data_IF_354427023002
#
_entry.id   IF_354427023002
#
_cell.length_a   1.000
_cell.length_b   1.000
_cell.length_c   1.000
_cell.angle_alpha   90.00
_cell.angle_beta   90.00
_cell.angle_gamma   90.00
#
_symmetry.space_group_name_H-M   'P 1'
#
loop_
_entity.id
_entity.type
_entity.pdbx_description
1 polymer ?
#
# COMPACT_ATOMS: atom_id res chain seq x y z
N UNK A 1 32.39 -32.97 3.44
CA UNK A 1 30.69 -32.33 2.88
C UNK A 1 30.93 -31.02 3.29
N UNK A 2 30.10 -30.35 2.37
CA UNK A 2 30.07 -28.47 2.66
C UNK A 2 29.19 -28.37 3.75
N UNK A 3 29.77 -27.41 4.47
CA UNK A 3 28.54 -26.73 5.28
C UNK A 3 27.51 -26.46 4.76
N UNK A 4 26.25 -26.21 5.43
CA UNK A 4 25.10 -26.23 5.11
C UNK A 4 24.65 -24.88 6.35
N UNK A 5 24.02 -23.51 5.76
CA UNK A 5 24.21 -22.51 6.66
C UNK A 5 22.62 -22.51 6.39
N UNK A 6 22.04 -21.76 7.52
CA UNK A 6 20.41 -21.54 7.97
C UNK A 6 20.81 -19.84 8.27
N UNK A 7 20.28 -18.92 7.51
CA UNK A 7 20.14 -17.83 7.65
C UNK A 7 18.69 -17.45 8.89
N UNK A 8 19.25 -16.49 9.71
CA UNK A 8 17.85 -15.92 10.90
C UNK A 8 17.79 -14.86 10.82
N UNK A 9 16.61 -14.46 10.38
CA UNK A 9 15.86 -13.16 10.19
C UNK A 9 14.51 -12.33 11.39
N UNK A 10 15.40 -11.31 11.71
CA UNK A 10 14.02 -10.56 12.65
C UNK A 10 13.78 -9.26 12.46
N UNK A 11 12.67 -8.59 12.25
CA UNK A 11 12.66 -7.16 12.01
C UNK A 11 12.17 -6.39 12.82
N UNK A 12 12.88 -4.65 12.45
CA UNK A 12 12.40 -4.02 13.79
C UNK A 12 11.53 -2.76 12.36
N UNK A 13 10.26 -2.96 12.79
CA UNK A 13 9.04 -2.24 11.79
C UNK A 13 8.59 -1.01 12.21
N UNK A 14 9.32 0.66 11.58
CA UNK A 14 8.79 1.56 12.25
C UNK A 14 7.66 2.38 11.15
N UNK A 15 6.05 2.47 11.57
CA UNK A 15 5.34 2.89 11.04
C UNK A 15 4.74 4.08 11.80
N UNK A 16 4.79 5.48 10.90
CA UNK A 16 3.98 6.48 11.14
C UNK A 16 2.61 6.07 11.46
N UNK A 17 1.56 6.82 12.18
CA UNK A 17 0.22 7.04 12.24
C UNK A 17 -0.36 7.95 11.88
N UNK A 18 -1.69 7.55 11.15
CA UNK A 18 -2.33 8.86 10.21
C UNK A 18 -2.68 9.26 11.24
N UNK A 19 -2.61 10.40 11.95
CA UNK A 19 -3.18 11.19 13.05
C UNK A 19 -3.32 12.97 12.16
N UNK A 20 -4.14 13.14 13.03
CA UNK A 20 -3.86 14.82 12.34
C UNK A 20 -3.13 15.89 12.84
N UNK A 21 -2.38 15.24 14.37
CA UNK A 21 -1.75 15.92 14.82
C UNK A 21 -0.64 14.81 15.26
N UNK A 22 0.55 15.40 15.71
CA UNK A 22 1.91 14.80 16.39
C UNK A 22 1.10 13.86 17.74
N UNK A 23 2.32 13.13 18.50
CA UNK A 23 2.49 12.07 19.28
C UNK A 23 1.59 13.14 20.85
N UNK A 24 2.26 14.34 21.32
CA UNK A 24 1.87 14.64 22.14
C UNK A 24 1.98 16.19 22.03
N UNK A 25 1.36 17.11 21.23
CA UNK A 25 1.22 18.18 20.90
C UNK A 25 -0.02 17.67 19.57
N UNK A 26 -0.21 19.92 19.60
CA UNK A 26 -1.22 19.70 18.56
C UNK A 26 -0.98 20.14 16.93
N UNK A 27 0.23 20.08 16.64
CA UNK A 27 1.11 20.51 15.30
C UNK A 27 0.66 19.21 14.42
N UNK A 28 0.77 19.69 12.91
CA UNK A 28 0.11 19.14 11.62
C UNK A 28 1.00 17.95 11.89
N UNK A 29 1.47 16.71 11.41
CA UNK A 29 1.80 15.82 10.68
C UNK A 29 1.45 15.65 9.66
N UNK A 30 1.06 16.13 8.69
CA UNK A 30 1.13 16.39 7.10
C UNK A 30 2.34 16.40 6.62
N UNK A 31 2.76 15.93 5.38
CA UNK A 31 4.12 15.74 4.86
C UNK A 31 3.83 16.61 3.85
N UNK A 32 5.11 17.08 3.15
CA UNK A 32 5.58 18.01 2.36
C UNK A 32 5.07 19.64 2.88
N UNK A 33 5.37 19.89 4.32
CA UNK A 33 5.33 21.23 4.62
C UNK A 33 6.40 21.93 4.28
N UNK A 34 6.73 22.81 4.45
CA UNK A 34 7.18 24.49 4.62
C UNK A 34 8.76 23.75 5.46
N UNK A 35 10.03 23.75 5.70
CA UNK A 35 11.09 23.42 6.99
C UNK A 35 10.46 24.33 8.51
N UNK A 36 10.38 23.29 9.45
CA UNK A 36 10.17 23.70 10.35
C UNK A 36 9.03 24.81 10.59
N UNK A 37 7.93 24.64 9.82
CA UNK A 37 6.60 25.47 9.85
C UNK A 37 5.59 24.41 10.55
N UNK A 38 5.64 23.28 10.92
CA UNK A 38 4.47 22.31 11.95
C UNK A 38 5.37 21.82 13.26
N UNK A 39 6.07 23.29 14.08
CA UNK A 39 6.44 22.89 15.20
C UNK A 39 6.20 24.07 16.53
N UNK A 40 6.29 23.58 17.45
CA UNK A 40 5.95 24.06 18.33
C UNK A 40 6.65 24.31 20.01
N UNK A 41 6.44 25.23 20.84
CA UNK A 41 7.59 24.28 22.02
C UNK A 41 7.47 23.16 22.59
N UNK A 42 6.61 22.12 22.49
CA UNK A 42 6.36 20.52 22.86
C UNK A 42 7.62 19.89 21.73
N UNK A 43 7.05 20.31 20.85
CA UNK A 43 7.86 18.52 19.37
C UNK A 43 9.32 19.47 19.75
N UNK A 44 9.75 20.82 19.65
CA UNK A 44 11.27 21.07 20.07
C UNK A 44 11.84 21.24 21.10
N UNK A 45 11.00 20.29 22.09
CA UNK A 45 12.04 20.26 23.24
C UNK A 45 12.33 21.69 24.45
N UNK A 46 11.31 22.64 24.49
CA UNK A 46 11.51 24.29 24.67
C UNK A 46 11.39 23.63 26.74
N UNK A 47 12.16 24.49 27.23
CA UNK A 47 11.68 24.37 28.89
C UNK A 47 10.97 24.23 29.15
N UNK A 48 10.59 24.07 29.77
CA UNK A 48 8.66 24.55 30.25
C UNK A 48 7.48 23.98 29.55
N UNK A 49 7.75 23.35 28.52
CA UNK A 49 6.63 22.24 27.70
C UNK A 49 6.31 21.62 28.21
N UNK A 50 4.84 20.82 28.45
CA UNK A 50 4.70 19.37 28.62
C UNK A 50 3.88 18.55 27.58
N UNK A 51 4.48 17.23 27.50
CA UNK A 51 3.87 16.31 26.58
C UNK A 51 2.40 16.03 27.10
N UNK A 52 1.46 15.93 25.92
CA UNK A 52 0.02 15.08 26.01
C UNK A 52 -0.01 13.93 25.14
N UNK A 53 -0.57 12.91 25.95
CA UNK A 53 -0.47 11.60 24.65
C UNK A 53 -1.81 11.96 23.70
N UNK A 54 -1.71 11.93 22.73
CA UNK A 54 -3.00 11.84 21.77
C UNK A 54 -3.33 10.64 21.56
N UNK A 55 -4.82 10.68 21.93
CA UNK A 55 -5.76 9.34 22.05
C UNK A 55 -5.80 8.63 20.94
N UNK A 56 -5.76 9.21 20.01
CA UNK A 56 -6.18 8.20 18.07
C UNK A 56 -4.21 7.46 18.66
N UNK A 57 -3.39 8.34 18.67
CA UNK A 57 -2.17 7.20 18.55
C UNK A 57 -2.63 6.14 19.68
N UNK A 58 -2.87 6.01 20.75
CA UNK A 58 -3.27 4.81 21.69
C UNK A 58 -4.39 3.68 21.16
N UNK A 59 -5.27 4.86 20.69
CA UNK A 59 -6.44 3.64 19.83
C UNK A 59 -6.09 2.99 18.41
N UNK A 60 -4.91 3.83 17.67
CA UNK A 60 -3.99 2.90 16.95
C UNK A 60 -3.50 2.13 17.25
N UNK A 61 -2.34 1.95 17.35
CA UNK A 61 -1.29 1.19 18.77
C UNK A 61 -2.69 -0.24 18.95
N UNK A 62 -3.12 0.13 20.15
CA UNK A 62 -4.31 -0.95 20.00
C UNK A 62 -4.90 -1.58 18.77
N UNK A 63 -5.23 -1.35 18.19
CA UNK A 63 -5.54 -1.82 17.36
C UNK A 63 -5.34 -2.65 16.02
N UNK A 64 -3.65 -2.39 16.13
CA UNK A 64 -2.58 -3.12 15.37
C UNK A 64 -1.98 -3.83 16.38
N UNK A 65 -1.88 -3.91 17.51
CA UNK A 65 -2.00 -4.63 18.39
C UNK A 65 -2.70 -6.31 18.18
N UNK A 66 -4.02 -5.56 18.49
CA UNK A 66 -5.20 -6.40 18.53
C UNK A 66 -5.82 -7.66 17.08
N UNK A 67 -4.76 -6.65 16.10
CA UNK A 67 -5.08 -7.30 14.85
C UNK A 67 -4.01 -8.23 14.40
N UNK A 68 -2.81 -8.21 15.91
CA UNK A 68 -1.74 -9.23 15.10
C UNK A 68 -1.92 -10.07 16.39
N UNK A 69 -2.98 -10.55 17.28
CA UNK A 69 -2.96 -11.40 17.99
C UNK A 69 -2.04 -11.22 19.47
N UNK A 70 -1.83 -9.72 19.39
CA UNK A 70 -1.31 -8.92 20.54
C UNK A 70 -2.21 -9.10 22.00
N UNK A 71 -1.21 -9.79 23.14
CA UNK A 71 -1.48 -9.61 24.25
C UNK A 71 -1.37 -7.76 24.80
N UNK A 72 -2.67 -6.81 25.01
CA UNK A 72 -2.38 -5.38 25.19
C UNK A 72 -2.04 -5.02 26.76
N UNK A 73 -1.32 -4.06 26.86
CA UNK A 73 -0.28 -3.82 28.53
C UNK A 73 -1.67 -3.08 28.79
N UNK A 74 -2.30 -3.59 29.91
CA UNK A 74 -3.31 -2.59 30.60
C UNK A 74 -2.95 -1.54 31.79
N UNK A 75 -1.74 -1.29 31.99
CA UNK A 75 -0.79 -1.01 32.87
C UNK A 75 0.19 -0.18 32.21
N UNK A 76 0.56 0.87 31.30
CA UNK A 76 1.43 1.22 30.84
C UNK A 76 1.96 2.71 31.17
N UNK A 77 3.60 3.43 30.47
CA UNK A 77 3.86 4.27 30.77
C UNK A 77 4.96 4.78 29.43
N UNK A 78 5.18 5.39 29.30
CA UNK A 78 6.34 6.15 29.03
C UNK A 78 8.01 6.12 29.25
N UNK A 79 8.65 5.49 28.52
CA UNK A 79 10.18 5.96 29.52
C UNK A 79 11.25 7.35 28.40
N UNK A 80 12.09 7.64 28.39
CA UNK A 80 13.01 8.33 27.91
C UNK A 80 14.01 7.30 27.37
N UNK A 81 13.98 7.47 26.25
CA UNK A 81 15.58 6.83 25.52
C UNK A 81 16.89 7.59 25.16
N UNK A 82 17.78 8.23 26.43
CA UNK A 82 18.45 9.75 26.24
C UNK A 82 19.74 9.47 25.38
N UNK A 83 19.68 10.25 24.26
CA UNK A 83 20.95 9.83 23.19
C UNK A 83 20.77 11.67 22.75
N UNK A 84 22.23 12.26 22.58
CA UNK A 84 22.15 13.42 21.68
C UNK A 84 22.20 13.42 20.49
N UNK A 85 21.17 13.78 19.74
CA UNK A 85 21.82 14.17 18.27
C UNK A 85 20.94 15.44 17.83
N UNK A 86 21.53 15.96 16.61
CA UNK A 86 20.60 17.44 16.19
C UNK A 86 19.22 16.92 15.72
N UNK A 87 18.66 15.96 15.29
CA UNK A 87 17.33 15.45 14.78
C UNK A 87 16.33 15.21 16.40
N UNK A 88 17.36 15.43 17.14
CA UNK A 88 16.32 14.96 18.74
C UNK A 88 16.09 16.26 19.46
N UNK A 89 15.57 17.10 19.59
CA UNK A 89 15.33 18.54 20.11
C UNK A 89 15.77 18.53 21.65
N UNK A 90 14.99 17.46 22.28
CA UNK A 90 15.03 17.38 23.47
C UNK A 90 16.22 16.74 24.69
N UNK A 91 16.94 15.67 23.29
CA UNK A 91 18.44 15.04 23.90
C UNK A 91 17.67 13.50 24.44
N UNK A 92 16.33 13.83 24.10
CA UNK A 92 15.72 12.05 24.21
C UNK A 92 14.56 11.57 23.53
N UNK A 93 14.56 10.55 23.17
CA UNK A 93 12.95 10.49 22.44
C UNK A 93 11.82 9.57 23.39
N UNK A 94 10.96 9.93 23.68
CA UNK A 94 9.78 9.10 24.29
C UNK A 94 9.70 7.81 23.46
N UNK A 95 9.88 7.20 24.32
CA UNK A 95 9.14 5.65 23.60
C UNK A 95 8.79 5.13 24.89
N UNK A 96 8.75 3.59 24.78
CA UNK A 96 8.18 2.43 25.58
C UNK A 96 9.40 1.17 26.16
N UNK A 97 10.26 1.14 26.68
CA UNK A 97 10.98 -0.03 26.86
C UNK A 97 10.43 -0.90 27.62
N UNK A 98 10.17 -0.91 28.70
CA UNK A 98 9.43 -1.58 30.12
C UNK A 98 8.54 -2.18 30.19
N UNK A 99 7.15 -1.40 29.42
CA UNK A 99 5.94 -2.06 29.24
C UNK A 99 5.23 -1.14 27.94
N UNK A 100 5.38 -1.86 27.05
CA UNK A 100 5.37 -1.55 25.71
C UNK A 100 3.86 -2.05 25.29
N UNK A 101 3.06 -1.41 24.70
CA UNK A 101 1.42 -0.87 24.79
C UNK A 101 1.13 -2.35 24.39
N UNK A 102 2.10 -3.44 23.09
CA UNK A 102 1.49 -4.87 22.56
C UNK A 102 2.38 -5.71 23.16
N UNK A 103 2.33 -7.04 23.28
CA UNK A 103 3.66 -7.98 23.20
C UNK A 103 2.73 -9.39 22.71
N UNK A 104 4.01 -10.59 22.56
CA UNK A 104 3.70 -11.93 22.32
C UNK A 104 1.97 -12.34 21.67
N UNK A 105 2.14 -11.31 20.31
CA UNK A 105 1.92 -11.56 18.94
C UNK A 105 2.09 -12.45 17.77
N UNK A 106 1.42 -12.10 17.02
CA UNK A 106 1.82 -12.31 15.41
C UNK A 106 1.09 -12.74 14.29
N UNK A 107 1.69 -12.77 13.43
CA UNK A 107 1.45 -12.85 11.80
C UNK A 107 1.40 -13.89 10.95
N UNK A 108 0.65 -14.89 10.49
CA UNK A 108 0.46 -15.80 9.79
C UNK A 108 1.13 -15.70 8.23
N UNK A 109 1.93 -15.73 7.32
CA UNK A 109 2.51 -15.51 6.43
C UNK A 109 2.05 -17.22 5.30
N UNK A 110 2.06 -16.79 4.23
CA UNK A 110 2.49 -18.00 3.24
C UNK A 110 3.62 -17.83 3.24
N UNK A 111 4.04 -19.68 2.84
CA UNK A 111 5.28 -19.98 2.61
C UNK A 111 5.46 -20.31 0.81
N UNK A 112 6.89 -20.07 0.30
CA UNK A 112 6.59 -20.53 -1.09
C UNK A 112 6.16 -21.90 -1.89
N UNK A 113 6.40 -22.52 -0.68
CA UNK A 113 5.99 -24.02 -0.81
C UNK A 113 4.42 -24.33 -0.71
N UNK A 114 3.57 -23.13 -0.55
CA UNK A 114 2.22 -23.30 -0.12
C UNK A 114 1.69 -23.53 1.19
N UNK A 115 2.81 -23.93 1.98
CA UNK A 115 2.17 -23.64 3.20
C UNK A 115 1.77 -22.21 4.23
N UNK A 116 1.66 -22.38 5.69
CA UNK A 116 1.46 -21.23 6.60
C UNK A 116 2.28 -21.66 7.49
N UNK A 117 3.57 -20.12 8.01
CA UNK A 117 3.99 -20.11 8.71
C UNK A 117 3.63 -18.50 9.99
N UNK A 118 3.46 -18.96 11.13
CA UNK A 118 3.44 -17.56 11.88
C UNK A 118 4.72 -17.53 12.31
N UNK A 119 4.66 -15.66 12.01
CA UNK A 119 5.72 -15.05 12.38
C UNK A 119 5.22 -14.23 14.01
N UNK A 120 6.36 -14.41 15.22
CA UNK A 120 6.00 -13.97 16.64
C UNK A 120 5.92 -12.63 15.91
N UNK A 121 5.43 -11.88 17.13
CA UNK A 121 5.47 -10.06 17.36
C UNK A 121 5.87 -10.10 18.34
N UNK A 122 7.22 -9.75 18.80
CA UNK A 122 7.80 -10.09 20.51
C UNK A 122 7.07 -8.50 21.30
N UNK A 123 7.05 -7.38 20.82
CA UNK A 123 6.36 -6.24 21.14
C UNK A 123 6.25 -5.42 19.95
N UNK A 124 5.11 -4.52 20.63
CA UNK A 124 4.57 -3.27 19.66
C UNK A 124 4.99 -2.31 20.82
N UNK A 125 5.49 -1.04 20.78
CA UNK A 125 5.41 -0.23 21.36
C UNK A 125 5.11 1.47 20.62
N UNK A 126 5.20 2.26 21.70
CA UNK A 126 4.50 3.70 20.96
C UNK A 126 5.61 4.18 20.81
N UNK A 127 6.06 5.42 20.02
CA UNK A 127 6.95 6.65 19.92
C UNK A 127 6.70 7.79 19.42
N UNK A 128 8.36 8.41 19.64
CA UNK A 128 7.78 9.71 18.54
C UNK A 128 8.98 9.90 17.58
N UNK A 129 8.91 10.57 16.31
CA UNK A 129 9.84 10.35 15.43
C UNK A 129 10.62 11.00 15.70
N UNK A 130 11.97 11.35 14.81
CA UNK A 130 12.97 12.12 15.17
C UNK A 130 12.78 13.59 14.13
N UNK A 131 13.27 14.58 14.12
CA UNK A 131 13.70 15.69 13.11
C UNK A 131 14.25 14.73 11.63
N UNK A 132 14.76 15.64 11.06
CA UNK A 132 15.10 15.34 9.43
C UNK A 132 16.21 15.66 9.30
N UNK A 133 17.43 15.38 8.83
CA UNK A 133 18.67 15.91 8.59
C UNK A 133 18.96 15.98 7.46
N UNK A 134 19.12 17.52 6.54
CA UNK A 134 19.92 17.55 5.03
C UNK A 134 21.53 17.67 5.57
N UNK A 135 22.09 17.22 4.88
CA UNK A 135 23.76 17.52 4.88
C UNK A 135 23.68 18.15 3.45
N UNK A 136 24.49 19.17 3.93
CA UNK A 136 24.72 19.80 2.64
C UNK A 136 26.06 19.39 2.08
N UNK A 137 25.90 19.38 0.65
CA UNK A 137 27.37 18.89 0.23
C UNK A 137 28.10 19.81 -0.68
N UNK A 138 27.50 21.07 -0.55
CA UNK A 138 28.65 22.09 -1.02
C UNK A 138 29.31 22.91 0.41
N UNK A 139 28.41 22.86 1.69
CA UNK A 139 29.31 24.03 2.74
C UNK A 139 28.60 22.74 4.18
N UNK A 140 29.79 23.01 4.97
CA UNK A 140 30.00 21.91 6.22
C UNK A 140 29.01 22.20 7.01
N UNK A 141 28.17 21.90 6.54
CA UNK A 141 26.89 22.13 7.56
C UNK A 141 25.71 21.13 7.34
N UNK A 142 24.72 21.09 8.32
CA UNK A 142 23.59 19.89 8.03
C UNK A 142 22.35 21.38 8.42
N UNK A 143 21.52 21.26 7.70
CA UNK A 143 20.19 21.86 8.10
C UNK A 143 19.36 21.23 8.66
N UNK A 144 18.43 21.12 10.21
CA UNK A 144 17.56 20.56 10.39
C UNK A 144 16.52 20.64 10.35
N UNK A 145 15.21 19.94 10.19
CA UNK A 145 13.97 19.96 10.09
C UNK A 145 12.91 18.90 10.90
N UNK A 146 12.57 19.93 11.94
CA UNK A 146 11.50 19.45 12.95
C UNK A 146 10.24 19.30 12.70
N UNK A 147 9.72 19.83 11.19
CA UNK A 147 8.21 19.19 11.18
C UNK A 147 7.97 17.58 11.63
N UNK A 148 8.84 16.55 11.08
CA UNK A 148 8.50 15.20 11.70
C UNK A 148 8.67 14.56 13.01
N UNK A 149 9.79 15.59 13.91
CA UNK A 149 9.74 15.50 15.17
C UNK A 149 8.81 15.44 15.74
N UNK A 150 8.47 14.15 16.44
CA UNK A 150 6.94 14.19 17.01
C UNK A 150 5.70 13.48 16.47
N UNK A 151 5.90 13.30 15.65
CA UNK A 151 5.15 12.46 14.52
C UNK A 151 4.69 11.26 14.99
N UNK A 152 3.88 10.35 15.11
CA UNK A 152 3.67 9.25 15.77
C UNK A 152 4.22 7.96 15.13
N UNK A 153 5.17 7.49 16.11
CA UNK A 153 5.29 6.03 15.98
C UNK A 153 4.80 5.06 16.70
N UNK A 154 4.41 3.57 15.97
CA UNK A 154 4.62 2.45 16.66
C UNK A 154 6.06 1.99 15.66
N UNK A 155 6.69 1.35 16.94
CA UNK A 155 8.12 -0.28 16.13
C UNK A 155 7.32 -1.45 16.89
N UNK A 156 7.22 -2.46 15.67
CA UNK A 156 6.52 -3.78 15.79
C UNK A 156 8.68 -4.26 15.78
N UNK A 157 8.45 -5.21 16.78
CA UNK A 157 9.53 -5.99 16.55
C UNK A 157 8.99 -7.15 16.38
N UNK A 158 9.80 -7.88 15.54
CA UNK A 158 9.39 -9.63 15.41
C UNK A 158 10.45 -10.52 16.04
N UNK A 159 9.50 -11.51 16.24
CA UNK A 159 10.61 -12.41 16.65
C UNK A 159 11.20 -12.43 15.27
N UNK A 160 12.76 -13.70 16.02
CA UNK A 160 13.50 -14.04 14.72
C UNK A 160 13.29 -15.55 13.77
N UNK A 161 12.60 -15.47 13.24
CA UNK A 161 11.41 -16.69 12.92
C UNK A 161 11.41 -16.72 11.75
N UNK A 162 12.08 -15.68 10.67
CA UNK A 162 12.06 -15.70 9.31
C UNK A 162 13.44 -16.71 8.89
N UNK A 163 13.46 -17.12 8.12
CA UNK A 163 14.53 -17.65 7.19
C UNK A 163 14.73 -17.32 5.50
N UNK A 164 14.17 -16.62 4.95
CA UNK A 164 14.71 -16.14 3.94
C UNK A 164 13.85 -14.87 3.57
N UNK A 165 14.59 -13.99 2.46
CA UNK A 165 13.45 -13.00 2.07
C UNK A 165 12.14 -13.14 1.85
N UNK A 166 12.04 -14.01 1.22
CA UNK A 166 10.66 -13.99 0.58
C UNK A 166 9.74 -14.17 1.80
N UNK A 167 10.03 -15.00 2.85
CA UNK A 167 9.41 -14.42 4.29
C UNK A 167 9.11 -13.31 4.90
N UNK A 168 10.30 -12.57 4.50
CA UNK A 168 10.01 -11.43 5.09
C UNK A 168 9.46 -10.36 4.26
N UNK A 169 9.53 -10.53 2.79
CA UNK A 169 8.40 -9.69 2.01
C UNK A 169 6.82 -9.86 2.36
N UNK A 170 6.75 -11.31 2.25
CA UNK A 170 5.75 -11.74 2.97
C UNK A 170 5.05 -11.20 4.15
N UNK A 171 5.83 -10.98 5.25
CA UNK A 171 5.67 -10.75 6.61
C UNK A 171 5.28 -9.50 6.65
N UNK A 172 5.76 -8.30 5.18
CA UNK A 172 6.00 -6.66 5.49
C UNK A 172 5.15 -6.83 4.78
N UNK A 173 4.71 -7.64 3.28
CA UNK A 173 3.36 -7.34 3.00
C UNK A 173 1.63 -7.38 3.83
N UNK A 174 2.00 -8.86 4.79
CA UNK A 174 0.79 -8.85 5.47
C UNK A 174 0.56 -7.85 6.32
N UNK A 175 1.96 -7.27 7.06
CA UNK A 175 1.41 -6.64 7.83
C UNK A 175 1.44 -5.46 7.48
N UNK A 176 1.40 -4.87 6.60
CA UNK A 176 1.37 -3.19 5.63
C UNK A 176 -0.10 -3.17 5.45
N UNK A 177 -0.86 -4.09 4.71
CA UNK A 177 -1.85 -4.96 4.81
C UNK A 177 -3.10 -4.48 5.83
N UNK A 178 -2.71 -5.26 6.91
CA UNK A 178 -3.66 -5.21 8.26
C UNK A 178 -3.35 -3.56 8.62
N UNK A 179 -2.40 -3.28 8.85
CA UNK A 179 -2.21 -1.46 9.08
C UNK A 179 -3.27 -1.02 7.70
N UNK A 180 -3.03 -0.51 6.93
CA UNK A 180 -3.64 -0.09 5.91
C UNK A 180 -5.23 -0.44 6.00
N UNK A 181 -5.90 -1.57 6.03
CA UNK A 181 -7.11 -1.80 6.24
C UNK A 181 -7.94 -1.31 8.00
N UNK A 182 -6.69 -1.17 8.96
CA UNK A 182 -7.21 -0.46 9.72
C UNK A 182 -7.54 0.91 9.79
N UNK A 183 -6.96 1.81 8.27
CA UNK A 183 -6.39 3.00 8.45
C UNK A 183 -5.74 3.54 9.13
N UNK A 184 -4.48 2.96 10.27
CA UNK A 184 -3.64 3.27 10.52
C UNK A 184 -2.39 4.29 10.34
N UNK A 185 -2.18 3.50 8.88
CA UNK A 185 -0.69 4.24 8.09
C UNK A 185 -1.60 4.11 6.96
N UNK A 186 -0.95 4.72 5.73
CA UNK A 186 -0.68 4.66 4.52
C UNK A 186 0.35 4.00 4.04
N UNK A 187 1.86 3.51 5.08
CA UNK A 187 2.51 2.58 4.93
C UNK A 187 3.61 2.64 3.40
N UNK A 188 3.52 3.69 2.92
CA UNK A 188 4.55 4.27 2.09
C UNK A 188 6.04 4.22 2.36
N UNK A 189 7.01 3.46 2.10
CA UNK A 189 8.18 2.93 2.16
C UNK A 189 8.98 4.39 1.52
N UNK A 190 8.23 4.14 0.06
CA UNK A 190 9.29 5.85 -0.27
C UNK A 190 9.19 7.09 0.18
N UNK A 191 7.94 7.50 0.89
CA UNK A 191 7.92 8.11 1.93
C UNK A 191 8.27 8.15 2.98
N UNK A 192 8.40 6.92 3.82
CA UNK A 192 9.24 6.85 4.98
C UNK A 192 8.08 6.62 6.32
N UNK A 193 7.15 6.43 5.62
CA UNK A 193 5.64 6.20 6.53
C UNK A 193 5.81 4.79 7.20
N UNK A 194 6.61 4.13 6.58
CA UNK A 194 6.82 2.35 6.61
C UNK A 194 8.08 2.42 6.38
N UNK A 195 8.80 1.60 7.61
CA UNK A 195 10.49 1.55 7.95
C UNK A 195 10.56 0.64 8.14
N UNK A 196 12.18 -0.57 7.43
CA UNK A 196 12.07 -1.73 8.25
C UNK A 196 13.62 -1.70 8.51
N UNK A 197 13.73 -2.42 9.70
CA UNK A 197 15.34 -2.77 9.78
C UNK A 197 15.62 -3.83 10.14
N UNK A 198 16.70 -4.58 8.98
CA UNK A 198 16.90 -6.19 9.61
C UNK A 198 17.79 -6.79 10.19
N UNK A 199 17.29 -7.44 10.63
CA UNK A 199 17.76 -8.18 12.12
C UNK A 199 18.48 -9.30 11.05
N UNK A 200 19.84 -9.71 11.00
CA UNK A 200 19.90 -10.85 10.26
C UNK A 200 21.49 -11.17 10.82
N UNK A 201 21.37 -12.89 11.25
CA UNK A 201 22.31 -13.94 11.48
C UNK A 201 22.37 -15.17 10.75
N UNK A 202 23.52 -15.50 10.18
CA UNK A 202 24.00 -17.26 9.96
C UNK A 202 24.67 -18.12 10.96
N UNK A 203 23.62 -19.71 10.91
CA UNK A 203 24.51 -20.46 11.38
C UNK A 203 24.41 -21.32 10.72
N UNK A 204 25.60 -22.66 11.10
CA UNK A 204 25.26 -23.89 10.40
C UNK A 204 24.16 -24.73 10.88
N UNK A 205 23.74 -25.27 10.24
CA UNK A 205 22.09 -25.88 10.08
C UNK A 205 22.04 -27.46 10.62
N UNK A 206 21.17 -27.16 11.74
CA UNK A 206 20.74 -28.00 13.26
C UNK A 206 21.63 -27.25 14.81
N UNK A 207 22.04 -25.80 14.01
CA UNK A 207 22.95 -25.57 15.56
C UNK A 207 21.70 -24.76 16.23
N UNK A 208 22.11 -24.96 17.43
CA UNK A 208 20.56 -24.41 18.60
C UNK A 208 20.99 -22.86 18.35
N UNK A 209 22.35 -22.16 18.84
CA UNK A 209 23.01 -21.26 19.35
C UNK A 209 22.46 -20.31 18.01
N UNK A 210 22.13 -18.98 17.77
CA UNK A 210 21.81 -18.04 17.14
C UNK A 210 23.19 -17.80 16.58
N UNK A 211 23.80 -17.17 15.48
CA UNK A 211 25.09 -16.52 14.82
C UNK A 211 25.25 -15.41 15.33
N UNK A 212 26.38 -14.35 15.10
CA UNK A 212 26.16 -13.02 15.14
C UNK A 212 25.43 -12.35 14.53
N UNK A 213 24.67 -11.41 15.16
CA UNK A 213 23.93 -10.35 14.34
C UNK A 213 24.43 -9.14 13.69
N UNK A 214 23.95 -8.90 12.65
CA UNK A 214 23.92 -7.55 11.80
C UNK A 214 22.89 -6.88 12.07
N UNK A 215 22.50 -5.44 11.47
CA UNK A 215 21.76 -4.64 11.49
C UNK A 215 21.72 -4.23 10.55
N UNK A 216 20.71 -4.39 9.23
CA UNK A 216 20.50 -3.82 8.39
C UNK A 216 19.67 -2.54 8.08
N UNK A 217 20.22 -1.21 7.51
CA UNK A 217 19.58 -0.55 7.66
C UNK A 217 19.75 0.56 6.37
N UNK A 218 18.85 1.62 6.06
CA UNK A 218 18.40 2.07 4.43
C UNK A 218 17.87 1.33 3.50
N UNK A 219 16.46 0.52 3.68
CA UNK A 219 16.32 -0.45 3.26
C UNK A 219 14.88 0.60 2.47
N UNK A 220 14.81 1.41 0.92
CA UNK A 220 13.58 1.88 1.03
C UNK A 220 12.60 0.98 -0.07
N UNK A 221 12.73 -0.29 -0.19
CA UNK A 221 11.83 -1.12 -1.07
C UNK A 221 12.04 -2.10 -1.04
N UNK A 222 10.92 -3.51 -1.07
CA UNK A 222 10.87 -4.45 -0.74
C UNK A 222 12.11 -5.09 -1.62
N UNK A 223 12.20 -5.06 -3.01
CA UNK A 223 13.98 -5.09 -3.27
C UNK A 223 14.52 -4.72 -3.17
N UNK A 224 15.02 -3.80 -2.36
CA UNK A 224 16.35 -3.24 -1.51
C UNK A 224 16.66 -4.23 -0.52
N UNK A 225 14.92 -4.56 0.29
CA UNK A 225 15.16 -5.66 1.51
C UNK A 225 15.73 -6.68 0.96
N UNK A 226 15.21 -7.44 0.14
CA UNK A 226 15.78 -8.84 -0.68
C UNK A 226 16.74 -9.08 -1.04
N UNK A 227 17.76 -7.61 -1.72
CA UNK A 227 19.41 -7.97 -2.30
C UNK A 227 20.13 -7.81 -1.08
N UNK A 228 19.70 -6.84 -0.36
CA UNK A 228 20.51 -6.84 1.39
C UNK A 228 20.49 -8.05 1.94
N UNK A 229 19.25 -8.73 2.19
CA UNK A 229 19.20 -9.86 2.95
C UNK A 229 20.41 -10.79 2.40
N UNK A 230 19.89 -10.99 0.62
CA UNK A 230 20.72 -12.08 0.05
C UNK A 230 22.06 -11.92 0.17
N UNK A 231 22.65 -10.46 -0.25
CA UNK A 231 23.85 -10.03 -0.11
C UNK A 231 24.75 -9.90 1.44
N UNK A 232 24.24 -9.98 2.41
CA UNK A 232 24.55 -10.00 3.95
C UNK A 232 24.62 -11.22 4.22
N UNK A 233 23.85 -12.21 3.96
CA UNK A 233 23.77 -13.53 3.76
C UNK A 233 25.09 -14.35 3.26
N UNK A 234 25.75 -13.90 2.10
CA UNK A 234 26.20 -14.52 1.65
C UNK A 234 27.69 -13.82 2.36
N UNK A 235 27.83 -12.45 2.66
CA UNK A 235 28.81 -11.91 3.03
C UNK A 235 29.33 -12.53 4.66
N UNK A 236 28.14 -13.22 5.13
CA UNK A 236 28.27 -13.92 6.68
C UNK A 236 29.01 -14.91 6.36
N UNK A 237 28.61 -16.08 5.26
CA UNK A 237 28.92 -17.34 5.14
C UNK A 237 30.46 -17.16 4.65
N UNK A 238 30.74 -16.54 3.73
CA UNK A 238 32.24 -16.49 3.31
C UNK A 238 33.10 -16.01 4.38
N UNK A 239 32.65 -15.24 5.20
CA UNK A 239 33.15 -14.82 6.22
C UNK A 239 33.44 -16.24 7.14
N UNK A 240 32.54 -16.96 7.12
CA UNK A 240 32.29 -18.49 8.52
C UNK A 240 33.27 -19.27 7.41
N UNK A 241 33.21 -19.46 6.43
CA UNK A 241 33.89 -20.17 5.92
C UNK A 241 35.50 -20.06 5.15
N UNK A 242 35.95 -19.04 5.38
CA UNK A 242 37.11 -18.40 5.33
C UNK A 242 38.01 -18.69 7.36
N UNK A 243 37.04 -18.72 7.91
CA UNK A 243 37.32 -19.51 9.11
C UNK A 243 37.09 -18.16 10.16
N UNK A 244 36.99 -16.68 9.49
CA UNK A 244 36.99 -15.69 9.98
C UNK A 244 35.73 -15.86 11.49
N UNK A 245 35.44 -14.11 11.95
CA UNK A 245 34.37 -14.17 12.92
C UNK A 245 33.41 -12.72 12.18
N UNK A 246 31.88 -13.33 12.39
CA UNK A 246 31.06 -12.29 12.27
C UNK A 246 31.44 -10.85 13.44
N UNK A 247 31.43 -9.85 13.07
CA UNK A 247 31.33 -8.74 13.89
C UNK A 247 29.40 -8.02 14.57
N UNK A 248 29.30 -8.35 15.62
CA UNK A 248 28.06 -7.11 15.64
C UNK A 248 28.04 -6.04 14.95
N UNK A 249 27.12 -5.58 14.32
CA UNK A 249 27.55 -3.97 13.76
C UNK A 249 26.60 -3.75 13.49
N UNK A 250 25.79 -2.28 13.09
CA UNK A 250 24.89 -1.96 12.19
C UNK A 250 25.62 -1.74 10.98
N UNK A 251 25.23 -1.92 9.80
CA UNK A 251 25.33 -1.85 8.70
C UNK A 251 24.72 -0.66 7.75
N UNK A 252 24.75 -0.17 6.62
CA UNK A 252 24.21 0.64 5.47
C UNK A 252 24.20 0.14 4.46
N UNK A 253 23.12 -0.19 3.27
CA UNK A 253 22.79 -0.97 2.22
C UNK A 253 23.02 0.45 1.44
N UNK A 254 23.75 0.13 0.05
CA UNK A 254 23.81 0.55 -0.96
C UNK A 254 23.34 -0.05 -2.20
N UNK A 255 22.40 0.35 -2.58
CA UNK A 255 21.16 -0.58 -3.43
C UNK A 255 22.05 -0.51 -4.72
N UNK A 256 22.58 0.80 -5.23
CA UNK A 256 23.33 1.06 -6.18
C UNK A 256 24.43 -0.30 -6.39
N UNK A 257 25.42 -0.05 -5.36
CA UNK A 257 26.58 -1.04 -5.63
C UNK A 257 26.56 -2.49 -4.95
N UNK A 258 25.53 -2.57 -4.47
CA UNK A 258 24.45 -4.28 -3.98
C UNK A 258 25.37 -4.22 -2.93
N UNK A 259 26.55 -3.46 -2.09
CA UNK A 259 26.80 -3.90 -0.88
C UNK A 259 26.76 -3.48 0.39
N UNK A 260 26.92 -3.55 1.37
CA UNK A 260 27.05 -2.91 2.86
C UNK A 260 27.85 -2.60 3.14
N UNK A 261 27.95 -1.37 4.15
CA UNK A 261 29.12 -0.83 4.98
C UNK A 261 28.79 -0.84 5.96
N UNK A 262 29.58 -1.12 7.37
CA UNK A 262 29.75 -0.99 8.52
C UNK A 262 29.51 0.68 8.91
N UNK A 263 28.74 1.17 9.68
CA UNK A 263 28.25 2.03 10.33
C UNK A 263 28.81 2.09 11.79
N UNK A 264 28.76 1.48 12.78
CA UNK A 264 28.86 1.64 13.65
C UNK A 264 29.38 0.04 14.44
N UNK A 265 30.48 -0.01 15.43
CA UNK A 265 30.51 -1.73 15.99
C UNK A 265 29.67 -1.43 17.39
N UNK A 266 29.64 -2.79 18.07
CA UNK A 266 29.16 -2.54 19.50
C UNK A 266 29.72 -1.71 20.04
N UNK A 267 31.01 -1.85 20.24
CA UNK A 267 31.92 -0.98 20.97
C UNK A 267 31.03 0.31 21.08
N UNK A 268 30.88 1.00 19.89
CA UNK A 268 30.26 2.14 20.24
C UNK A 268 28.41 1.97 20.35
N UNK A 269 28.38 1.60 20.88
CA UNK A 269 27.08 1.35 21.45
C UNK A 269 26.69 2.10 22.34
N UNK A 270 25.47 3.04 22.41
CA UNK A 270 25.49 4.12 23.38
C UNK A 270 24.81 3.33 24.43
N UNK A 271 24.54 3.64 25.92
CA UNK A 271 23.83 3.24 26.89
C UNK A 271 22.63 4.42 26.89
N UNK A 272 21.44 4.01 26.38
CA UNK A 272 20.22 4.91 26.63
C UNK A 272 20.06 5.63 27.79
N UNK A 273 20.15 4.94 28.51
CA UNK A 273 19.72 5.23 30.18
C UNK A 273 18.50 5.43 30.14
N UNK A 274 17.51 4.44 30.19
CA UNK A 274 16.09 4.52 30.09
C UNK A 274 15.63 4.77 31.71
N UNK A 275 14.89 5.84 31.73
CA UNK A 275 13.73 5.86 32.89
C UNK A 275 12.73 6.37 32.50
N UNK A 276 11.70 5.99 33.37
CA UNK A 276 10.04 6.58 33.50
C UNK A 276 9.64 8.05 32.62
N UNK A 277 9.47 8.50 31.51
CA UNK A 277 9.19 9.78 31.83
C UNK A 277 8.04 10.08 32.88
N UNK A 278 8.43 11.90 33.39
CA UNK A 278 7.83 12.42 34.73
C UNK A 278 6.67 13.17 33.92
N UNK A 279 7.00 13.32 33.19
CA UNK A 279 5.99 14.89 32.33
C UNK A 279 4.72 13.73 31.98
N UNK A 280 4.44 12.61 31.37
CA UNK A 280 3.41 11.84 30.79
C UNK A 280 2.90 11.20 32.06
N UNK A 281 1.58 10.96 32.35
CA UNK A 281 0.33 10.17 33.08
C UNK A 281 0.20 9.03 32.75
N UNK A 282 0.60 7.69 33.76
CA UNK A 282 0.66 6.55 33.37
C UNK A 282 -0.91 6.14 32.28
N UNK A 283 -0.26 5.21 31.02
CA UNK A 283 -2.11 5.00 30.27
C UNK A 283 -2.34 3.91 30.55
N UNK A 284 -3.82 3.88 31.55
CA UNK A 284 -4.62 2.88 31.36
C UNK A 284 -5.77 2.68 30.74
N UNK A 285 -5.41 1.19 29.95
CA UNK A 285 -6.67 0.56 29.26
C UNK A 285 -7.55 -0.02 29.74
N UNK A 286 -8.73 -0.14 29.51
CA UNK A 286 -9.92 -0.56 30.47
C UNK A 286 -10.28 -1.32 28.79
N UNK A 287 -11.66 -1.99 29.78
CA UNK A 287 -11.78 -2.93 29.55
C UNK A 287 -12.95 -2.45 28.31
N UNK A 288 -13.59 -1.17 28.38
CA UNK A 288 -14.35 -0.77 27.85
C UNK A 288 -14.00 -0.32 26.41
N UNK A 289 -12.70 0.56 26.53
CA UNK A 289 -11.97 1.04 25.47
C UNK A 289 -11.65 -0.24 24.53
N UNK A 290 -10.74 -1.47 24.80
CA UNK A 290 -11.16 -2.67 24.66
C UNK A 290 -12.09 -3.06 23.10
N UNK A 291 -13.33 -3.26 24.20
CA UNK A 291 -14.64 -3.23 23.23
C UNK A 291 -14.52 -2.63 22.37
N UNK A 292 -14.54 -1.27 22.68
CA UNK A 292 -14.98 -0.03 21.68
C UNK A 292 -13.45 -0.18 20.57
N UNK A 293 -12.55 -0.46 20.42
CA UNK A 293 -11.49 -0.66 19.76
C UNK A 293 -11.81 -1.77 18.73
N UNK A 294 -12.38 -3.18 19.53
CA UNK A 294 -12.37 -4.06 18.87
C UNK A 294 -13.49 -4.04 17.96
N UNK A 295 -15.11 -3.58 18.34
CA UNK A 295 -15.95 -3.17 17.53
C UNK A 295 -16.08 -2.08 16.38
N UNK A 296 -14.71 -1.50 16.40
CA UNK A 296 -14.69 -0.69 15.40
C UNK A 296 -13.13 -1.71 14.47
N UNK A 297 -13.07 -2.70 14.54
CA UNK A 297 -11.56 -3.44 13.71
C UNK A 297 -13.25 -3.57 12.45
N UNK A 298 -12.39 -2.80 11.49
CA UNK A 298 -12.81 -3.20 10.39
C UNK A 298 -12.75 -4.82 9.37
N UNK A 299 -13.51 -5.45 8.35
CA UNK A 299 -13.40 -6.89 7.88
C UNK A 299 -11.87 -6.80 6.72
N UNK A 300 -10.69 -7.41 7.12
CA UNK A 300 -9.90 -7.79 7.12
C UNK A 300 -9.96 -8.06 5.57
N UNK A 301 -8.46 -8.46 5.01
CA UNK A 301 -8.34 -8.74 3.66
C UNK A 301 -8.93 -10.21 3.59
N UNK A 302 -8.37 -11.45 4.70
CA UNK A 302 -8.89 -12.74 4.41
C UNK A 302 -10.51 -12.89 4.21
N UNK A 303 -10.74 -12.35 5.24
CA UNK A 303 -12.32 -11.95 5.25
C UNK A 303 -13.07 -11.68 4.12
N UNK A 304 -12.35 -10.40 3.71
CA UNK A 304 -13.49 -9.68 2.21
C UNK A 304 -12.55 -10.81 0.85
N UNK A 305 -11.62 -11.62 1.16
CA UNK A 305 -11.56 -12.51 -0.04
C UNK A 305 -12.86 -13.67 -0.05
N UNK A 306 -12.83 -14.46 1.22
CA UNK A 306 -13.63 -15.55 1.18
C UNK A 306 -15.12 -14.46 1.14
N UNK A 307 -15.55 -13.97 1.35
CA UNK A 307 -16.80 -12.83 1.22
C UNK A 307 -16.81 -12.89 -0.35
N UNK A 308 -15.95 -12.28 -0.93
CA UNK A 308 -16.21 -11.75 -2.61
C UNK A 308 -16.31 -12.92 -3.21
N UNK A 309 -15.45 -14.07 -3.07
CA UNK A 309 -15.63 -15.44 -3.22
C UNK A 309 -17.11 -15.70 -3.56
N UNK A 310 -17.57 -15.85 -2.45
CA UNK A 310 -19.09 -16.28 -2.02
C UNK A 310 -19.96 -15.15 -2.48
N UNK A 311 -20.58 -14.36 -2.68
CA UNK A 311 -21.63 -13.24 -2.96
C UNK A 311 -21.30 -13.02 -4.31
N UNK A 312 -19.78 -12.22 -4.66
CA UNK A 312 -19.95 -11.77 -5.76
C UNK A 312 -19.84 -12.46 -6.97
N UNK A 313 -19.19 -14.12 -6.69
CA UNK A 313 -18.62 -14.78 -7.45
C UNK A 313 -17.60 -14.41 -8.60
N UNK A 314 -16.30 -13.12 -8.38
CA UNK A 314 -15.47 -12.72 -9.17
C UNK A 314 -14.20 -14.07 -9.09
N UNK A 315 -13.65 -14.22 -10.27
CA UNK A 315 -12.57 -14.64 -10.34
C UNK A 315 -10.99 -14.36 -9.15
N UNK A 316 -10.42 -15.69 -8.54
CA UNK A 316 -9.69 -15.15 -7.50
C UNK A 316 -8.34 -14.23 -7.78
N UNK A 317 -7.83 -14.33 -8.84
CA UNK A 317 -7.16 -13.49 -9.41
C UNK A 317 -7.53 -12.03 -9.65
N UNK A 318 -8.90 -11.80 -9.88
CA UNK A 318 -9.64 -10.32 -9.79
C UNK A 318 -9.47 -9.83 -8.01
N UNK A 319 -9.73 -11.10 -6.96
CA UNK A 319 -10.16 -10.92 -5.68
C UNK A 319 -8.81 -10.67 -4.94
N UNK A 320 -7.98 -10.72 -5.47
CA UNK A 320 -6.67 -11.01 -4.83
C UNK A 320 -5.51 -9.84 -5.22
N UNK A 321 -6.20 -9.40 -6.37
CA UNK A 321 -5.49 -7.50 -7.01
C UNK A 321 -6.23 -6.59 -6.23
N UNK A 322 -7.85 -6.85 -5.80
CA UNK A 322 -9.02 -5.67 -5.41
C UNK A 322 -8.56 -5.51 -4.33
N UNK A 323 -8.72 -6.96 -3.39
CA UNK A 323 -7.99 -6.63 -1.92
C UNK A 323 -6.56 -6.47 -1.30
N UNK A 324 -6.16 -6.24 -2.37
CA UNK A 324 -4.70 -6.19 -2.08
C UNK A 324 -4.24 -4.57 -1.62
N UNK A 325 -5.23 -3.91 -2.16
CA UNK A 325 -5.48 -2.16 -1.50
C UNK A 325 -6.80 -2.23 -0.77
N UNK A 326 -6.33 -1.72 0.56
CA UNK A 326 -8.07 -0.89 0.85
C UNK A 326 -8.79 -0.20 -0.13
N UNK A 327 -8.39 0.90 -0.54
CA UNK A 327 -8.86 1.62 -1.36
C UNK A 327 -9.74 1.55 -2.66
N UNK A 328 -8.93 0.66 -3.22
CA UNK A 328 -9.57 -0.51 -4.58
C UNK A 328 -10.64 -1.53 -3.64
N UNK A 329 -10.62 -1.77 -2.83
CA UNK A 329 -11.45 -3.05 -2.34
C UNK A 329 -12.65 -2.12 -2.10
N UNK A 330 -12.53 -1.01 -0.99
CA UNK A 330 -13.32 0.34 -1.19
C UNK A 330 -14.49 0.78 -2.15
N UNK A 331 -13.45 0.96 -3.14
CA UNK A 331 -14.14 1.43 -4.43
C UNK A 331 -15.02 0.71 -5.33
N UNK A 332 -14.33 -0.79 -5.03
CA UNK A 332 -15.35 -1.80 -5.42
C UNK A 332 -16.64 -1.94 -4.76
N UNK A 333 -16.17 -2.45 -3.44
CA UNK A 333 -17.59 -2.43 -2.52
C UNK A 333 -18.74 -1.31 -2.71
N UNK A 334 -18.18 -0.19 -2.29
CA UNK A 334 -19.10 1.22 -2.97
C UNK A 334 -19.98 1.21 -4.27
N UNK A 335 -18.93 0.35 -5.51
CA UNK A 335 -19.46 0.72 -6.74
C UNK A 335 -20.47 -0.23 -7.14
N UNK A 336 -20.26 -1.22 -6.40
CA UNK A 336 -20.86 -2.37 -6.16
C UNK A 336 -22.42 -2.33 -6.01
N UNK A 337 -22.45 -1.60 -4.77
CA UNK A 337 -23.28 -1.41 -3.43
C UNK A 337 -24.33 -0.50 -4.37
N UNK A 338 -23.76 0.06 -5.14
CA UNK A 338 -24.39 1.59 -6.42
C UNK A 338 -25.37 0.59 -7.36
N UNK A 339 -24.67 -0.02 -8.17
CA UNK A 339 -25.07 -1.07 -9.58
C UNK A 339 -25.75 -2.30 -9.43
N UNK A 340 -25.06 -2.96 -8.01
CA UNK A 340 -25.37 -4.81 -8.50
C UNK A 340 -24.65 -5.46 -9.43
N UNK A 341 -23.93 -4.85 -9.62
CA UNK A 341 -23.24 -5.63 -11.03
C UNK A 341 -21.74 -6.28 -10.73
N UNK A 342 -21.35 -7.05 -9.39
CA UNK A 342 -19.66 -7.31 -9.35
C UNK A 342 -19.20 -7.81 -10.63
N UNK A 343 -19.15 -8.44 -11.32
CA UNK A 343 -18.39 -8.77 -12.34
C UNK A 343 -18.44 -7.72 -13.57
N UNK A 344 -18.72 -6.39 -13.79
CA UNK A 344 -18.58 -5.50 -14.40
C UNK A 344 -18.15 -4.50 -13.89
N UNK A 345 -18.11 -4.03 -12.96
CA UNK A 345 -17.24 -3.50 -11.89
C UNK A 345 -15.87 -4.15 -11.79
N UNK A 346 -15.71 -5.31 -11.33
CA UNK A 346 -14.47 -5.80 -11.63
C UNK A 346 -13.22 -5.81 -12.76
N UNK A 347 -14.67 -6.18 -14.00
CA UNK A 347 -13.64 -5.93 -15.66
C UNK A 347 -13.14 -5.06 -15.75
N UNK A 348 -14.02 -3.29 -15.60
CA UNK A 348 -13.57 -2.38 -15.27
C UNK A 348 -11.90 -2.10 -14.25
N UNK A 349 -12.08 -2.32 -13.17
CA UNK A 349 -10.85 -2.24 -12.51
C UNK A 349 -9.55 -3.19 -12.77
N UNK A 350 -9.99 -4.12 -13.05
CA UNK A 350 -8.93 -5.28 -13.55
C UNK A 350 -8.20 -4.67 -15.19
N UNK A 351 -8.95 -4.42 -15.62
CA UNK A 351 -8.82 -3.55 -17.10
C UNK A 351 -8.48 -2.57 -17.35
N UNK A 352 -9.35 -1.60 -17.65
CA UNK A 352 -8.66 0.09 -17.75
C UNK A 352 -8.54 0.82 -16.66
N UNK A 353 -8.83 0.45 -15.69
CA UNK A 353 -8.31 1.16 -14.19
C UNK A 353 -6.75 0.77 -13.65
N UNK A 354 -6.71 -0.82 -13.97
CA UNK A 354 -5.16 -1.12 -14.07
C UNK A 354 -4.13 -0.78 -15.27
N UNK A 355 -4.66 -0.70 -16.54
CA UNK A 355 -4.19 -0.31 -17.59
C UNK A 355 -3.63 1.61 -17.13
N UNK A 356 -4.52 1.88 -17.12
CA UNK A 356 -4.13 3.50 -16.58
C UNK A 356 -3.38 4.01 -15.67
N UNK A 357 -3.85 2.64 -14.42
CA UNK A 357 -2.48 3.10 -13.52
C UNK A 357 -0.76 2.70 -13.84
N UNK A 358 -1.13 1.88 -14.16
CA UNK A 358 0.05 1.30 -15.30
C UNK A 358 1.42 2.33 -15.73
N UNK A 359 0.29 2.61 -16.98
CA UNK A 359 0.35 3.82 -17.78
C UNK A 359 0.87 5.15 -17.24
N UNK A 360 0.49 5.35 -15.79
CA UNK A 360 0.75 6.67 -15.42
C UNK A 360 1.70 6.46 -13.80
N UNK A 361 2.15 5.68 -13.88
CA UNK A 361 2.55 5.11 -12.58
C UNK A 361 2.19 5.30 -11.29
N UNK A 362 1.06 5.34 -11.27
CA UNK A 362 0.05 5.24 -10.09
C UNK A 362 -0.25 4.26 -9.03
N UNK A 363 -0.30 3.91 -7.66
CA UNK A 363 -0.85 3.68 -6.94
C UNK A 363 -2.20 3.35 -6.69
N UNK A 364 -2.50 2.31 -6.31
CA UNK A 364 -4.46 2.09 -5.99
C UNK A 364 -4.86 3.50 -5.29
N UNK A 365 -4.16 4.01 -4.21
CA UNK A 365 -4.65 4.92 -2.99
C UNK A 365 -4.50 6.36 -4.00
N UNK A 366 -3.78 6.54 -5.11
CA UNK A 366 -4.13 7.82 -5.90
C UNK A 366 -5.36 8.25 -7.00
N UNK A 367 -6.19 6.79 -6.82
CA UNK A 367 -7.38 6.53 -7.79
C UNK A 367 -8.37 7.77 -7.36
N UNK A 368 -9.17 8.73 -8.15
CA UNK A 368 -9.88 9.93 -7.67
C UNK A 368 -11.42 9.57 -8.32
N UNK A 369 -11.37 9.11 -9.03
CA UNK A 369 -12.83 9.11 -9.54
C UNK A 369 -13.72 8.23 -8.68
N UNK A 370 -15.36 8.16 -8.26
CA UNK A 370 -15.90 8.35 -7.74
C UNK A 370 -16.74 6.41 -8.02
N UNK A 371 -17.49 6.19 -6.96
CA UNK A 371 -18.30 5.05 -7.61
C UNK A 371 -19.29 5.55 -8.03
N UNK A 372 -20.15 6.26 -7.66
CA UNK A 372 -21.13 7.03 -8.47
C UNK A 372 -21.04 7.16 -9.54
N UNK A 373 -19.52 7.86 -10.19
CA UNK A 373 -19.41 8.00 -11.84
C UNK A 373 -18.93 6.89 -12.41
N UNK A 374 -18.52 5.78 -11.74
CA UNK A 374 -18.08 4.25 -12.46
C UNK A 374 -19.29 3.54 -12.67
N UNK A 375 -20.14 3.78 -11.41
CA UNK A 375 -21.88 2.75 -11.73
C UNK A 375 -22.26 3.67 -12.84
N UNK A 376 -22.56 4.59 -13.20
CA UNK A 376 -23.67 5.40 -14.23
C UNK A 376 -22.61 5.29 -15.28
N UNK A 377 -21.54 5.66 -15.87
CA UNK A 377 -20.63 4.69 -17.07
C UNK A 377 -21.07 3.02 -16.88
N UNK A 378 -20.78 2.62 -16.08
CA UNK A 378 -21.15 0.73 -16.27
C UNK A 378 -22.95 0.88 -16.56
N UNK A 379 -23.57 1.41 -16.21
CA UNK A 379 -25.04 1.48 -16.69
C UNK A 379 -25.57 1.81 -17.93
N UNK A 380 -24.82 2.83 -18.38
CA UNK A 380 -24.64 3.48 -19.90
C UNK A 380 -24.25 2.51 -20.89
N UNK A 381 -23.59 2.13 -20.42
CA UNK A 381 -22.67 1.13 -21.28
C UNK A 381 -23.79 -0.47 -21.59
N UNK A 382 -24.26 -0.94 -20.20
CA UNK A 382 -25.09 -1.77 -20.19
C UNK A 382 -26.24 -1.32 -21.44
N UNK A 383 -27.16 -0.38 -21.13
CA UNK A 383 -28.15 0.49 -21.55
C UNK A 383 -27.92 0.38 -22.92
N UNK A 384 -26.69 0.23 -23.39
CA UNK A 384 -26.37 0.22 -24.77
C UNK A 384 -26.04 1.97 -25.18
N UNK A 385 -26.08 2.74 -24.56
CA UNK A 385 -26.15 4.23 -24.66
C UNK A 385 -25.33 4.82 -25.24
N UNK A 386 -23.92 3.50 -25.18
CA UNK A 386 -23.09 4.24 -25.62
C UNK A 386 -21.94 2.83 -26.16
N UNK A 387 -21.26 3.07 -26.81
CA UNK A 387 -20.59 2.04 -27.07
C UNK A 387 -19.34 1.78 -26.73
N UNK A 388 -18.23 0.48 -26.36
CA UNK A 388 -17.76 -0.08 -25.89
C UNK A 388 -16.32 1.27 -26.09
N UNK A 389 -16.05 1.52 -27.47
CA UNK A 389 -14.54 2.09 -27.40
C UNK A 389 -15.15 3.84 -26.74
N UNK A 390 -16.66 4.37 -26.92
CA UNK A 390 -16.89 5.37 -26.12
C UNK A 390 -17.02 5.46 -24.51
N UNK A 391 -17.25 4.25 -23.99
CA UNK A 391 -16.81 4.07 -22.88
C UNK A 391 -15.69 4.07 -22.36
N UNK A 392 -15.02 3.70 -22.76
CA UNK A 392 -13.46 3.76 -22.78
C UNK A 392 -12.83 5.55 -22.73
N UNK A 393 -13.31 5.71 -23.95
CA UNK A 393 -12.86 7.31 -23.88
C UNK A 393 -13.25 8.32 -22.54
N UNK A 394 -14.48 8.03 -22.13
CA UNK A 394 -15.27 8.58 -20.90
C UNK A 394 -14.45 8.10 -20.14
N UNK A 395 -14.26 7.04 -19.63
CA UNK A 395 -13.56 6.37 -18.28
C UNK A 395 -11.93 6.92 -18.03
N UNK A 396 -10.95 7.31 -19.39
CA UNK A 396 -9.86 7.93 -19.26
C UNK A 396 -9.60 9.04 -18.75
N UNK A 397 -10.87 10.10 -19.22
CA UNK A 397 -11.33 11.70 -18.84
C UNK A 397 -11.69 11.48 -17.42
N UNK A 398 -12.99 10.42 -16.99
CA UNK A 398 -13.29 10.45 -15.94
C UNK A 398 -12.17 10.04 -14.75
N UNK A 399 -10.83 9.33 -15.07
CA UNK A 399 -10.10 9.01 -14.21
C UNK A 399 -9.00 9.92 -13.58
N UNK A 400 -9.18 11.17 -14.49
CA UNK A 400 -8.56 12.52 -14.22
C UNK A 400 -9.07 13.64 -14.04
N UNK A 401 -10.39 13.37 -14.30
CA UNK A 401 -11.24 14.21 -13.56
C UNK A 401 -12.42 14.32 -12.82
N UNK A 402 -12.86 13.01 -12.60
CA UNK A 402 -14.03 12.85 -11.87
C UNK A 402 -15.12 12.74 -12.74
N UNK A 403 -15.21 13.05 -13.61
CA UNK A 403 -16.41 13.64 -14.56
C UNK A 403 -17.63 12.60 -14.44
N UNK A 404 -18.72 13.54 -14.63
CA UNK A 404 -20.67 12.70 -14.60
C UNK A 404 -20.39 12.15 -15.89
N UNK A 405 -20.40 10.37 -16.36
CA UNK A 405 -20.65 10.06 -17.78
C UNK A 405 -21.98 10.99 -18.10
N UNK A 406 -23.21 10.60 -17.34
CA UNK A 406 -24.30 10.78 -18.05
C UNK A 406 -23.99 12.39 -18.45
N UNK A 407 -23.62 13.48 -18.19
CA UNK A 407 -23.42 14.46 -18.45
C UNK A 407 -22.53 14.75 -19.54
N UNK A 408 -21.56 13.99 -19.39
CA UNK A 408 -20.36 14.59 -20.59
C UNK A 408 -21.27 13.51 -21.66
N UNK A 409 -21.91 12.45 -22.15
CA UNK A 409 -22.55 12.13 -23.24
C UNK A 409 -23.77 13.12 -23.66
N UNK A 410 -24.06 13.76 -23.01
CA UNK A 410 -25.27 14.72 -23.15
C UNK A 410 -24.55 15.69 -23.76
N UNK A 411 -23.50 16.20 -22.97
CA UNK A 411 -22.85 17.54 -23.85
C UNK A 411 -21.98 17.10 -25.24
N UNK A 412 -21.19 16.20 -25.38
CA UNK A 412 -20.70 15.56 -26.32
C UNK A 412 -21.36 14.88 -27.69
N UNK A 413 -22.63 14.78 -27.11
CA UNK A 413 -23.44 14.13 -28.25
C UNK A 413 -23.16 13.04 -28.38
N UNK A 414 -22.78 12.11 -27.58
CA UNK A 414 -21.51 10.84 -27.91
C UNK A 414 -23.17 9.21 -27.36
N UNK A 415 -24.19 9.85 -27.03
CA UNK A 415 -25.06 8.36 -27.34
C UNK A 415 -25.60 8.16 -28.55
N UNK A 416 -25.88 6.50 -28.19
CA UNK A 416 -25.98 5.77 -29.90
C UNK A 416 -26.99 6.46 -29.92
N UNK A 417 -27.29 6.18 -31.91
CA UNK A 417 -28.60 6.20 -32.55
C UNK A 417 -29.08 5.05 -32.45
N UNK A 418 -30.23 5.38 -31.61
CA UNK A 418 -30.92 3.81 -32.10
C UNK A 418 -32.62 4.19 -32.69
N UNK A 419 -32.68 5.44 -33.23
CA UNK A 419 -33.83 5.29 -34.28
C UNK A 419 -33.44 4.53 -35.56
N UNK A 420 -33.96 3.96 -35.94
CA UNK A 420 -33.58 2.68 -37.17
C UNK A 420 -34.18 3.01 -38.32
N UNK A 421 -34.92 4.14 -38.26
CA UNK A 421 -35.56 4.83 -39.67
C UNK A 421 -34.12 5.56 -40.03
N UNK A 422 -33.43 6.68 -39.12
CA UNK A 422 -32.14 6.95 -39.25
C UNK A 422 -31.11 6.25 -39.57
N UNK A 423 -30.92 4.82 -39.31
CA UNK A 423 -29.95 3.95 -39.18
C UNK A 423 -30.10 3.48 -40.84
N UNK A 424 -30.88 2.76 -40.91
CA UNK A 424 -31.47 2.44 -42.38
C UNK A 424 -31.42 3.31 -43.56
N UNK A 425 -31.88 4.81 -43.09
CA UNK A 425 -31.43 5.67 -44.38
C UNK A 425 -29.89 5.66 -44.71
N UNK A 426 -29.16 5.75 -43.79
CA UNK A 426 -27.76 5.98 -43.93
C UNK A 426 -26.95 4.57 -44.36
N UNK A 427 -27.89 3.04 -43.76
CA UNK A 427 -27.06 1.74 -44.35
C UNK A 427 -27.79 1.70 -46.37
N UNK A 428 -28.61 2.41 -46.35
CA UNK A 428 -29.42 2.47 -47.67
C UNK A 428 -28.16 3.54 -48.83
N UNK A 429 -27.84 4.59 -48.13
CA UNK A 429 -27.09 5.43 -48.54
C UNK A 429 -24.86 4.91 -48.54
N UNK A 430 -24.86 4.10 -48.03
CA UNK A 430 -24.00 3.54 -47.66
C UNK A 430 -24.07 2.34 -49.20
N UNK A 431 -25.10 1.58 -49.20
CA UNK A 431 -25.48 0.39 -50.33
C UNK A 431 -25.12 1.00 -51.42
N UNK A 432 -25.98 2.24 -51.75
CA UNK A 432 -25.29 3.01 -52.94
C UNK A 432 -24.52 3.56 -53.52
N UNK A 433 -23.49 3.53 -52.66
CA UNK A 433 -22.20 4.32 -52.91
C UNK A 433 -21.32 3.33 -52.81
N UNK A 434 -21.56 1.88 -52.44
CA UNK A 434 -20.50 0.81 -52.54
C UNK A 434 -21.09 0.06 -53.11
N UNK A 435 -21.03 -0.59 -54.62
CA UNK A 435 -22.21 -1.18 -55.69
C UNK A 435 -21.41 -2.48 -55.72
N UNK A 436 -19.44 -2.14 -55.90
CA UNK A 436 -18.76 -2.97 -55.98
C UNK A 436 -18.59 -4.10 -54.62
N UNK A 437 -19.15 -3.87 -53.70
CA UNK A 437 -19.11 -4.55 -52.26
C UNK A 437 -20.12 -4.90 -52.30
N UNK A 438 -21.48 -4.87 -52.73
CA UNK A 438 -22.57 -5.11 -52.31
C UNK A 438 -22.48 -6.26 -53.50
N UNK A 439 -21.88 -6.26 -54.99
CA UNK A 439 -21.71 -7.28 -55.56
C UNK A 439 -21.47 -8.68 -55.43
N UNK A 440 -20.13 -8.59 -54.50
CA UNK A 440 -19.13 -8.85 -53.82
C UNK A 440 -20.10 -10.02 -53.04
N UNK A 441 -20.74 -9.46 -52.07
CA UNK A 441 -21.65 -10.00 -50.75
C UNK A 441 -22.55 -10.97 -51.51
N UNK A 442 -23.13 -10.30 -52.58
CA UNK A 442 -24.02 -11.45 -53.37
C UNK A 442 -23.84 -12.54 -54.16
N UNK A 443 -22.45 -12.75 -55.00
CA UNK A 443 -21.39 -13.85 -54.94
C UNK A 443 -20.47 -14.53 -54.07
N UNK A 444 -20.81 -14.11 -52.90
CA UNK A 444 -20.89 -15.04 -51.78
C UNK A 444 -19.92 -14.54 -51.12
N UNK A 445 -19.46 -13.53 -51.15
CA UNK A 445 -17.68 -12.98 -50.58
C UNK A 445 -18.79 -12.64 -49.08
N UNK A 446 -18.89 -13.12 -48.18
CA UNK A 446 -19.21 -12.93 -46.78
C UNK A 446 -18.57 -11.84 -46.33
N UNK A 447 -17.47 -11.61 -46.57
CA UNK A 447 -16.30 -10.29 -45.88
C UNK A 447 -16.75 -9.55 -46.43
N UNK A 448 -17.30 -9.43 -47.32
CA UNK A 448 -17.54 -7.83 -47.75
C UNK A 448 -18.82 -7.14 -47.13
N UNK A 449 -19.59 -8.05 -46.38
CA UNK A 449 -20.50 -7.09 -45.87
C UNK A 449 -19.63 -6.24 -44.49
N UNK A 450 -18.58 -6.75 -43.81
CA UNK A 450 -17.91 -6.20 -43.14
C UNK A 450 -17.08 -5.08 -43.31
N UNK A 451 -16.76 -5.00 -44.51
CA UNK A 451 -16.69 -3.57 -45.37
C UNK A 451 -17.82 -2.20 -44.71
N UNK A 452 -18.88 -3.03 -45.28
CA UNK A 452 -20.03 -2.01 -45.55
C UNK A 452 -20.18 -1.72 -43.95
N UNK A 453 -20.39 -2.78 -43.10
CA UNK A 453 -20.62 -2.37 -41.58
C UNK A 453 -19.49 -0.73 -41.64
N UNK A 454 -18.19 -1.04 -41.61
CA UNK A 454 -17.42 -0.20 -41.08
C UNK A 454 -17.84 1.18 -41.75
N UNK A 455 -17.87 1.14 -43.14
CA UNK A 455 -18.07 2.41 -43.92
C UNK A 455 -19.87 2.94 -43.20
N UNK A 456 -20.73 2.09 -43.07
CA UNK A 456 -21.81 2.87 -42.34
C UNK A 456 -21.54 3.33 -40.66
N UNK A 457 -21.00 2.55 -40.08
CA UNK A 457 -20.01 2.41 -38.62
C UNK A 457 -19.08 4.37 -38.58
N UNK A 458 -18.54 4.25 -39.75
CA UNK A 458 -17.98 5.55 -40.27
C UNK A 458 -18.61 6.54 -40.38
N UNK A 459 -20.16 7.14 -41.24
CA UNK A 459 -20.95 7.87 -41.44
C UNK A 459 -21.86 7.90 -40.68
N UNK A 460 -21.57 7.24 -39.77
CA UNK A 460 -22.47 7.46 -38.36
C UNK A 460 -21.37 7.63 -37.10
N UNK A 461 -20.50 8.17 -37.88
CA UNK A 461 -19.28 8.53 -36.31
C UNK A 461 -19.36 7.28 -35.24
N UNK A 462 -19.50 6.57 -35.35
CA UNK A 462 -19.04 5.59 -34.67
C UNK A 462 -20.23 5.83 -33.46
N UNK A 463 -21.68 6.13 -33.54
CA UNK A 463 -22.83 5.93 -32.78
C UNK A 463 -23.77 4.79 -33.36
N UNK A 464 -23.83 4.39 -34.17
CA UNK A 464 -24.60 2.82 -34.42
C UNK A 464 -24.33 1.79 -33.41
N UNK A 465 -25.27 1.11 -33.28
CA UNK A 465 -24.72 -0.47 -32.94
C UNK A 465 -24.62 -1.57 -33.75
N UNK A 466 -23.28 -1.86 -34.41
CA UNK A 466 -22.56 -2.73 -35.19
C UNK A 466 -23.46 -3.95 -35.80
N UNK A 467 -24.11 -4.29 -34.32
CA UNK A 467 -25.29 -5.68 -34.40
C UNK A 467 -26.16 -5.10 -35.56
N UNK A 468 -27.29 -4.40 -35.10
CA UNK A 468 -28.12 -3.52 -36.30
C UNK A 468 -28.39 -2.93 -37.09
N UNK A 469 -26.50 -2.53 -37.49
CA UNK A 469 -26.10 -1.97 -39.29
C UNK A 469 -26.36 -3.68 -39.46
N UNK A 470 -25.26 -4.36 -39.07
CA UNK A 470 -25.21 -5.75 -40.03
C UNK A 470 -26.69 -6.35 -40.18
N UNK A 471 -27.98 -6.52 -39.29
CA UNK A 471 -28.73 -6.86 -39.50
C UNK A 471 -29.76 -6.42 -40.44
N UNK A 472 -29.93 -4.86 -40.67
CA UNK A 472 -30.08 -4.26 -41.76
C UNK A 472 -29.50 -4.33 -42.64
N UNK A 473 -27.84 -4.24 -42.62
CA UNK A 473 -27.53 -4.84 -44.08
C UNK A 473 -28.01 -6.11 -44.69
N UNK A 474 -28.19 -6.51 -43.52
CA UNK A 474 -28.45 -8.43 -44.00
C UNK A 474 -30.02 -8.30 -44.47
N UNK A 475 -31.49 -7.24 -44.52
CA UNK A 475 -32.34 -7.17 -44.65
C UNK A 475 -32.34 -6.90 -45.99
N UNK A 476 -31.50 -5.71 -46.71
CA UNK A 476 -31.47 -5.23 -47.44
C UNK A 476 -30.45 -5.21 -48.61
N UNK A 477 -29.47 -6.74 -48.60
CA UNK A 477 -28.93 -7.20 -49.39
C UNK A 477 -29.21 -8.52 -49.68
#
# INVERSE_FOLDING_TARGET
MAKEYETVIGLEVHVELATRTKIFCGCSTAFGGEPNTHTCPVCTGMPGSLPVLNKQVLEYAIAVGLATDCEITRYGKFDRKNYFYPDNPQNYQISQLYLPICRNGGVEIETEDGGTKRIGIHEIHMEEDAGKLIHDEWEDCSLVDYNRSGVPLIEIVSEPDMRSAAEVIAYLEKLRLIIQYLGASDCKLQEGSMRADVNLSVRETGQKSFGTRTEMKNLNSFKAITRAIEGERERQIDILEEGGQVIQETRRWDDTKGESYAMRSKEDAQDYRYFPDPDLVPIVVSEEMLKEIKAKQPEFRTEKMARYRTEYGIPDYDIDIITGSKHMADLFEATVAICNQPKKVSNWLMGETLRLMKEKDMDAEDLRFSPENLSKLIRLSDARAINSSVAKEIFEVMFEEDINPERYVEEKGLKMVSDEGALRRTVEEVIANNPQSVEDYRNGKEKAIGFLVGQTMKAMKGKADPAMVNQILKELL
#
